data_IF_289502629820
#
_entry.id   IF_289502629820
#
_cell.length_a   1.000
_cell.length_b   1.000
_cell.length_c   1.000
_cell.angle_alpha   90.00
_cell.angle_beta   90.00
_cell.angle_gamma   90.00
#
_symmetry.space_group_name_H-M   'P 1'
#
loop_
_entity.id
_entity.type
_entity.pdbx_description
1 polymer ?
#
# COMPACT_ATOMS: atom_id res chain seq x y z
N UNK A 1 3.43 8.24 -66.26
CA UNK A 1 4.56 8.87 -65.16
C UNK A 1 4.42 9.16 -63.70
N UNK A 2 5.36 9.02 -62.95
CA UNK A 2 5.71 9.58 -61.36
C UNK A 2 4.98 8.29 -60.51
N UNK A 3 6.06 7.44 -59.97
CA UNK A 3 5.99 7.08 -59.14
C UNK A 3 6.41 7.49 -57.67
N UNK A 4 5.61 7.39 -56.64
CA UNK A 4 5.73 8.11 -55.04
C UNK A 4 4.48 8.02 -54.61
N UNK A 5 4.10 7.47 -53.12
CA UNK A 5 5.02 7.41 -52.17
C UNK A 5 4.73 5.97 -51.09
N UNK A 6 5.82 5.50 -50.94
CA UNK A 6 5.69 4.60 -50.21
C UNK A 6 6.23 4.72 -48.94
N UNK A 7 5.65 4.38 -47.57
CA UNK A 7 6.60 4.20 -46.50
C UNK A 7 5.10 5.66 -45.04
N UNK A 8 4.60 5.07 -44.54
CA UNK A 8 4.97 4.99 -42.83
C UNK A 8 3.62 4.02 -41.94
N UNK A 9 4.19 2.86 -42.45
CA UNK A 9 3.40 1.64 -41.56
C UNK A 9 4.50 0.91 -40.80
N UNK A 10 5.77 1.57 -40.33
CA UNK A 10 6.97 0.47 -38.89
C UNK A 10 6.78 0.98 -38.26
N UNK A 11 6.06 2.35 -37.74
CA UNK A 11 6.24 2.61 -36.66
C UNK A 11 5.31 1.80 -35.31
N UNK A 12 4.36 1.20 -35.97
CA UNK A 12 3.37 0.34 -35.24
C UNK A 12 3.23 -0.88 -34.63
N UNK A 13 4.50 -1.61 -35.30
CA UNK A 13 4.63 -2.98 -35.30
C UNK A 13 5.32 -3.43 -34.00
N UNK A 14 6.55 -2.54 -33.39
CA UNK A 14 7.09 -2.93 -32.62
C UNK A 14 6.84 -2.31 -31.03
N UNK A 15 5.78 -1.38 -31.00
CA UNK A 15 5.35 -1.30 -29.58
C UNK A 15 4.30 -2.15 -29.08
N UNK A 16 3.60 -3.02 -30.34
CA UNK A 16 2.63 -3.91 -30.28
C UNK A 16 3.33 -5.20 -29.74
N UNK A 17 4.72 -5.55 -30.07
CA UNK A 17 5.30 -6.49 -29.66
C UNK A 17 6.09 -6.84 -28.64
N UNK A 18 6.29 -5.78 -27.89
CA UNK A 18 6.82 -5.52 -26.56
C UNK A 18 5.58 -5.26 -25.69
N UNK A 19 4.55 -4.59 -25.59
CA UNK A 19 3.31 -4.68 -24.80
C UNK A 19 1.92 -5.28 -25.49
N UNK A 20 1.86 -6.49 -25.25
CA UNK A 20 0.39 -7.49 -26.03
C UNK A 20 -0.75 -6.74 -24.67
N UNK A 21 -1.88 -6.47 -25.59
CA UNK A 21 -2.75 -6.06 -24.85
C UNK A 21 -3.63 -7.19 -23.82
N UNK A 22 -3.44 -7.04 -22.51
CA UNK A 22 -3.53 -8.30 -21.84
C UNK A 22 -5.41 -8.19 -21.75
N UNK A 23 -5.67 -9.93 -22.55
CA UNK A 23 -7.30 -9.88 -22.96
C UNK A 23 -7.60 -9.99 -21.46
N UNK A 24 -8.66 -9.10 -21.40
CA UNK A 24 -9.62 -9.22 -20.02
C UNK A 24 -10.73 -10.10 -20.41
N UNK A 25 -10.38 -11.14 -19.32
CA UNK A 25 -11.60 -12.42 -19.46
C UNK A 25 -12.66 -11.19 -18.96
N UNK A 26 -13.84 -11.23 -19.88
CA UNK A 26 -15.21 -10.68 -19.11
C UNK A 26 -15.79 -11.47 -18.07
N UNK A 27 -15.11 -12.39 -17.97
CA UNK A 27 -16.01 -13.61 -17.03
C UNK A 27 -15.21 -13.54 -15.62
N UNK A 28 -14.68 -12.45 -15.14
CA UNK A 28 -14.37 -11.65 -13.83
C UNK A 28 -15.02 -11.44 -13.22
N UNK A 29 -16.05 -10.78 -13.82
CA UNK A 29 -17.15 -9.28 -12.67
C UNK A 29 -18.27 -9.86 -12.18
N UNK A 30 -17.76 -10.92 -10.82
CA UNK A 30 -18.79 -10.99 -9.72
C UNK A 30 -18.14 -10.58 -8.65
N UNK A 31 -17.36 -9.34 -8.72
CA UNK A 31 -17.02 -8.68 -7.43
C UNK A 31 -17.74 -7.60 -7.18
N UNK A 32 -17.94 -7.74 -5.67
CA UNK A 32 -18.13 -6.27 -5.21
C UNK A 32 -17.24 -5.22 -5.30
N UNK A 33 -17.70 -3.90 -5.24
CA UNK A 33 -17.15 -3.01 -5.28
C UNK A 33 -15.96 -2.70 -4.51
N UNK A 34 -15.05 -3.75 -4.24
CA UNK A 34 -14.29 -3.44 -3.40
C UNK A 34 -13.46 -1.50 -3.86
N UNK A 35 -13.90 -0.38 -2.70
CA UNK A 35 -13.70 0.71 -3.70
C UNK A 35 -12.58 0.94 -3.24
N UNK A 36 -11.84 0.97 -4.75
CA UNK A 36 -10.64 1.50 -4.98
C UNK A 36 -10.30 2.91 -4.69
N UNK A 37 -9.97 3.41 -3.32
CA UNK A 37 -9.56 4.31 -2.69
C UNK A 37 -8.57 4.04 -2.23
N UNK A 38 -7.48 3.21 -2.69
CA UNK A 38 -6.29 2.97 -2.51
C UNK A 38 -5.83 4.30 -3.45
N UNK A 39 -4.93 5.06 -2.38
CA UNK A 39 -4.35 6.01 -2.73
C UNK A 39 -2.89 5.57 -3.39
N UNK A 40 -2.83 5.59 -4.86
CA UNK A 40 -2.13 5.19 -5.61
C UNK A 40 -0.43 4.93 -5.50
N UNK A 41 -0.12 5.08 -4.04
CA UNK A 41 1.01 5.37 -3.40
C UNK A 41 1.25 3.68 -2.73
N UNK A 42 2.37 2.95 -3.28
CA UNK A 42 3.10 2.04 -2.10
C UNK A 42 3.03 2.36 -0.85
N UNK A 43 3.70 1.54 0.52
CA UNK A 43 3.51 2.03 1.69
C UNK A 43 4.92 3.08 1.53
N UNK A 44 4.83 3.98 2.38
CA UNK A 44 5.67 5.21 2.34
C UNK A 44 6.88 5.55 3.22
N UNK A 45 7.50 5.82 3.19
CA UNK A 45 8.98 5.74 4.47
C UNK A 45 8.42 6.90 5.17
N UNK A 46 8.47 6.40 6.39
CA UNK A 46 7.76 7.33 7.61
C UNK A 46 8.84 7.39 8.84
N UNK A 47 8.62 8.88 9.48
CA UNK A 47 9.34 8.29 10.85
C UNK A 47 8.07 7.00 11.87
N UNK A 48 9.23 6.32 12.21
CA UNK A 48 7.90 5.23 13.38
C UNK A 48 8.12 5.92 14.56
N UNK A 49 6.48 5.74 14.68
CA UNK A 49 5.85 6.34 16.34
C UNK A 49 6.79 5.83 17.27
N UNK A 50 6.74 5.79 18.86
CA UNK A 50 7.39 5.48 19.90
C UNK A 50 7.54 3.80 20.18
N UNK A 51 5.92 3.74 19.57
CA UNK A 51 4.90 2.38 19.74
C UNK A 51 5.02 1.02 18.85
N UNK A 52 6.26 1.56 17.61
CA UNK A 52 6.15 0.63 16.57
C UNK A 52 7.49 -0.34 17.02
N UNK A 53 7.00 -1.73 17.27
CA UNK A 53 8.10 -3.06 17.68
C UNK A 53 8.75 -3.02 15.89
N UNK A 54 9.62 -3.63 16.05
CA UNK A 54 10.63 -4.11 14.51
C UNK A 54 9.89 -5.47 14.38
N UNK A 55 9.41 -5.83 13.31
CA UNK A 55 9.15 -6.87 13.21
C UNK A 55 7.41 -7.08 13.37
N UNK A 56 7.06 -6.26 13.80
CA UNK A 56 5.60 -6.49 14.01
C UNK A 56 4.49 -5.36 12.93
N UNK A 57 3.81 -5.79 12.86
CA UNK A 57 2.38 -4.53 11.89
C UNK A 57 2.01 -4.19 12.99
N UNK A 58 1.85 -2.29 13.24
CA UNK A 58 1.40 -1.29 14.15
C UNK A 58 0.32 -1.11 13.11
N UNK A 59 -1.23 -1.53 13.62
CA UNK A 59 -1.98 -1.00 13.38
C UNK A 59 -3.02 0.22 13.80
N UNK A 60 -3.60 1.33 13.27
CA UNK A 60 -3.77 2.52 14.14
C UNK A 60 -5.08 2.72 13.45
N UNK A 61 -5.96 2.56 14.11
CA UNK A 61 -7.66 2.52 13.88
C UNK A 61 -8.65 2.41 15.17
N UNK A 62 -9.57 2.94 14.97
CA UNK A 62 -10.58 2.06 15.98
C UNK A 62 -11.16 0.73 16.24
N UNK A 63 -11.67 0.30 17.09
CA UNK A 63 -12.22 -1.00 16.75
C UNK A 63 -13.73 -0.65 17.14
N UNK A 64 -14.13 -0.23 17.14
CA UNK A 64 -15.59 0.43 17.34
C UNK A 64 -16.45 -0.36 16.16
N UNK A 65 -17.94 -0.48 16.34
CA UNK A 65 -19.05 -0.74 14.93
C UNK A 65 -19.23 0.33 13.86
N UNK A 66 -18.17 1.17 13.73
CA UNK A 66 -18.33 1.66 12.73
C UNK A 66 -17.79 1.51 11.36
N UNK A 67 -17.84 1.89 10.08
CA UNK A 67 -16.45 1.60 8.86
C UNK A 67 -15.76 1.48 8.88
N UNK A 68 -15.09 2.41 9.74
CA UNK A 68 -13.24 2.54 10.22
C UNK A 68 -13.43 1.30 10.90
N UNK A 69 -13.92 1.04 12.37
CA UNK A 69 -13.75 0.19 12.67
C UNK A 69 -13.72 -1.50 12.50
N UNK A 70 -14.64 -1.62 11.66
CA UNK A 70 -14.73 -2.82 10.71
C UNK A 70 -14.21 -3.07 9.90
N UNK A 71 -13.21 -2.39 9.01
CA UNK A 71 -12.02 -2.41 8.63
C UNK A 71 -10.69 -2.48 9.39
N UNK A 72 -10.67 -2.25 10.45
CA UNK A 72 -9.54 -2.32 11.24
C UNK A 72 -9.82 -3.80 11.91
N UNK A 73 -11.13 -4.35 12.61
CA UNK A 73 -11.04 -5.28 12.71
C UNK A 73 -10.60 -6.06 11.44
N UNK A 74 -11.17 -6.40 10.75
CA UNK A 74 -11.12 -7.22 9.62
C UNK A 74 -9.50 -7.47 9.19
N UNK A 75 -9.09 -6.47 9.16
CA UNK A 75 -7.22 -6.31 8.83
C UNK A 75 -6.73 -6.66 9.62
N UNK A 76 -6.75 -6.56 11.12
CA UNK A 76 -6.67 -7.43 12.14
C UNK A 76 -6.80 -9.13 12.29
N UNK A 77 -7.74 -9.39 12.05
CA UNK A 77 -8.42 -10.78 11.68
C UNK A 77 -7.53 -11.55 10.63
N UNK A 78 -7.65 -11.14 9.58
CA UNK A 78 -6.54 -10.97 8.47
C UNK A 78 -5.45 -11.46 8.44
N UNK A 79 -4.21 -10.62 9.78
CA UNK A 79 -3.15 -10.43 9.79
C UNK A 79 -3.08 -11.72 10.98
N UNK A 80 -4.09 -11.99 11.51
CA UNK A 80 -4.17 -13.14 12.37
C UNK A 80 -3.68 -14.30 11.69
N UNK A 81 -4.95 -14.57 10.48
CA UNK A 81 -4.85 -15.88 9.79
C UNK A 81 -3.61 -15.91 9.19
N UNK A 82 -2.64 -14.82 8.84
CA UNK A 82 -1.79 -15.22 7.96
C UNK A 82 -0.59 -15.27 9.14
N UNK A 83 -1.34 -15.28 10.63
CA UNK A 83 0.43 -15.91 11.22
C UNK A 83 1.65 -14.52 11.11
N UNK A 84 1.08 -13.15 10.62
CA UNK A 84 1.89 -11.92 11.16
C UNK A 84 1.76 -11.65 12.47
N UNK A 85 2.90 -11.73 13.29
CA UNK A 85 2.82 -10.38 14.59
C UNK A 85 2.32 -8.75 14.56
N UNK A 86 1.06 -8.32 15.06
CA UNK A 86 0.65 -7.19 15.04
C UNK A 86 0.28 -6.50 16.51
N UNK A 87 0.07 -5.27 16.90
CA UNK A 87 -0.28 -4.39 17.68
C UNK A 87 -1.28 -3.53 17.00
N UNK A 88 -2.49 -3.59 17.96
CA UNK A 88 -3.46 -2.10 17.91
C UNK A 88 -3.43 -0.92 18.64
N UNK A 89 -3.36 0.21 18.10
CA UNK A 89 -3.78 1.00 19.07
C UNK A 89 -4.84 2.25 18.02
N UNK A 90 -5.21 3.31 19.17
CA UNK A 90 -5.87 4.15 18.71
C UNK A 90 -5.05 5.65 18.63
N UNK A 91 -4.15 5.58 19.66
CA UNK A 91 -3.27 7.10 19.66
C UNK A 91 -1.66 6.27 18.68
N UNK A 92 -0.94 7.84 18.34
CA UNK A 92 0.46 7.44 18.43
C UNK A 92 1.29 8.61 18.95
N UNK A 93 2.27 8.70 19.31
CA UNK A 93 3.42 9.41 19.70
C UNK A 93 4.42 9.75 18.88
N UNK A 94 5.20 10.75 18.88
CA UNK A 94 6.52 10.74 18.08
C UNK A 94 7.22 11.73 18.97
N UNK A 95 8.17 11.05 19.88
CA UNK A 95 9.17 11.69 20.47
C UNK A 95 10.26 12.06 19.94
N UNK A 96 10.32 11.40 18.24
CA UNK A 96 11.56 11.48 17.61
C UNK A 96 11.84 13.45 16.99
N UNK A 97 13.05 13.36 17.19
CA UNK A 97 13.27 14.69 16.79
C UNK A 97 13.78 14.72 15.24
N UNK A 98 13.31 13.82 14.64
CA UNK A 98 12.93 13.61 12.76
C UNK A 98 11.61 14.21 12.28
N UNK A 99 10.87 15.20 13.30
CA UNK A 99 10.48 15.55 12.82
C UNK A 99 10.81 16.96 12.10
N UNK A 100 11.61 17.95 12.62
CA UNK A 100 12.38 18.53 12.09
C UNK A 100 12.72 18.73 10.47
N UNK A 101 12.38 17.53 9.96
CA UNK A 101 12.48 17.61 8.07
C UNK A 101 10.79 18.05 7.94
N UNK A 102 10.86 18.80 7.33
CA UNK A 102 9.47 19.51 6.40
C UNK A 102 9.31 18.08 5.60
N UNK A 103 9.94 18.14 4.50
CA UNK A 103 9.12 16.64 3.78
C UNK A 103 8.93 15.23 4.34
N UNK A 104 9.39 15.26 5.93
CA UNK A 104 9.36 13.80 6.79
C UNK A 104 7.62 14.02 7.47
N UNK A 105 7.75 15.20 7.75
CA UNK A 105 6.45 15.29 8.13
C UNK A 105 5.35 15.28 7.37
N UNK A 106 5.40 15.95 6.16
CA UNK A 106 4.47 15.81 5.18
C UNK A 106 4.15 14.45 5.17
N UNK A 107 4.86 13.36 4.47
CA UNK A 107 4.91 12.18 4.67
C UNK A 107 3.96 11.52 5.64
N UNK A 108 4.47 11.73 6.65
CA UNK A 108 3.64 11.63 7.87
C UNK A 108 2.24 11.62 7.97
N UNK A 109 2.13 13.48 7.70
CA UNK A 109 0.62 13.61 7.72
C UNK A 109 -0.06 12.95 6.49
N UNK A 110 0.39 13.11 5.18
CA UNK A 110 -0.04 12.07 4.17
C UNK A 110 -0.45 10.94 4.56
N UNK A 111 0.15 9.79 5.27
CA UNK A 111 -0.64 8.52 5.67
C UNK A 111 -1.57 8.54 6.77
N UNK A 112 -1.43 9.59 8.20
CA UNK A 112 -1.79 9.85 8.69
C UNK A 112 -3.78 10.23 8.66
N UNK A 113 -3.68 11.27 7.70
CA UNK A 113 -4.43 11.65 7.03
C UNK A 113 -5.33 11.29 6.37
N UNK A 114 -4.82 9.67 5.81
CA UNK A 114 -5.96 8.63 4.84
C UNK A 114 -6.76 8.12 5.71
N UNK A 115 -7.51 7.15 5.29
CA UNK A 115 -8.63 6.55 5.68
C UNK A 115 -8.06 5.00 6.93
N UNK A 116 -8.58 5.29 8.14
CA UNK A 116 -8.48 4.08 9.01
C UNK A 116 -9.01 2.52 7.93
N UNK A 117 -8.26 1.27 8.62
CA UNK A 117 -6.93 1.46 9.42
C UNK A 117 -5.63 2.22 8.53
N UNK A 118 -4.48 2.48 9.72
CA UNK A 118 -3.68 2.90 9.24
C UNK A 118 -2.29 1.76 9.37
N UNK A 119 -1.52 1.34 9.18
CA UNK A 119 -0.76 0.44 8.58
C UNK A 119 0.89 0.90 9.03
N UNK A 120 1.47 0.70 9.94
CA UNK A 120 2.73 1.07 9.86
C UNK A 120 3.56 -0.32 10.56
N UNK A 121 4.62 -0.29 9.53
CA UNK A 121 5.56 -1.38 9.87
C UNK A 121 7.04 -0.93 9.33
N UNK A 122 8.22 -1.52 10.20
CA UNK A 122 9.35 -0.93 9.63
C UNK A 122 9.75 0.31 9.38
N UNK A 123 9.48 1.32 9.61
CA UNK A 123 9.53 2.70 9.01
C UNK A 123 8.91 3.47 7.99
N UNK A 124 7.74 2.40 7.47
CA UNK A 124 6.76 2.36 6.71
C UNK A 124 5.68 2.55 6.70
N UNK A 125 4.98 3.63 6.21
CA UNK A 125 3.64 3.50 6.85
C UNK A 125 2.30 3.68 5.61
N UNK A 126 1.03 3.31 5.42
CA UNK A 126 0.14 3.50 4.76
C UNK A 126 -1.39 3.58 5.08
N UNK A 127 -2.15 4.33 4.60
CA UNK A 127 -3.63 4.29 5.20
C UNK A 127 -4.43 3.57 4.05
N UNK A 128 -5.23 2.44 5.09
CA UNK A 128 -6.29 1.62 4.57
C UNK A 128 -5.64 0.44 3.45
N UNK A 129 -4.62 -0.31 3.62
CA UNK A 129 -3.71 -0.99 3.38
C UNK A 129 -4.69 -2.08 2.83
N UNK A 130 -4.48 -3.02 2.18
CA UNK A 130 -5.32 -4.64 2.12
C UNK A 130 -4.29 -5.46 2.72
N UNK A 131 -4.72 -6.73 2.91
CA UNK A 131 -4.20 -7.38 3.57
C UNK A 131 -2.58 -8.31 2.86
N UNK A 132 -2.87 -7.86 1.24
CA UNK A 132 -1.92 -8.69 0.42
C UNK A 132 -0.64 -7.70 0.40
N UNK A 133 -1.19 -6.51 0.43
CA UNK A 133 0.06 -5.30 0.46
C UNK A 133 1.06 -5.02 1.99
N UNK A 134 0.09 -5.65 3.27
CA UNK A 134 0.62 -5.78 4.24
C UNK A 134 2.13 -7.11 3.99
N UNK A 135 1.34 -7.50 3.85
CA UNK A 135 1.91 -9.41 4.23
C UNK A 135 3.20 -8.80 2.88
N UNK A 136 2.88 -8.26 1.61
CA UNK A 136 4.00 -8.47 0.80
C UNK A 136 5.21 -7.24 1.80
N UNK A 137 4.56 -6.32 2.37
CA UNK A 137 5.86 -5.31 2.80
C UNK A 137 7.02 -5.99 4.21
N UNK A 138 5.63 -6.90 5.30
CA UNK A 138 6.45 -7.88 6.22
C UNK A 138 7.49 -8.52 5.56
N UNK A 139 6.93 -9.26 4.29
CA UNK A 139 8.03 -10.06 3.85
C UNK A 139 9.27 -9.47 3.39
N UNK A 140 8.90 -8.48 2.56
CA UNK A 140 10.40 -7.86 1.84
C UNK A 140 10.90 -7.40 3.04
N UNK A 141 10.46 -6.87 4.31
CA UNK A 141 11.53 -6.22 5.52
C UNK A 141 12.28 -7.91 6.55
N UNK A 142 11.49 -8.96 6.62
CA UNK A 142 12.04 -9.76 6.77
C UNK A 142 13.22 -10.22 5.90
N UNK A 143 13.53 -10.20 4.96
CA UNK A 143 14.68 -10.37 3.85
C UNK A 143 15.45 -9.64 4.20
N UNK A 144 15.54 -8.36 4.03
CA UNK A 144 16.32 -7.48 4.27
C UNK A 144 17.25 -7.61 5.66
N UNK A 145 17.18 -8.32 6.72
CA UNK A 145 17.42 -8.35 8.00
C UNK A 145 18.79 -9.47 7.95
N UNK A 146 18.32 -10.11 6.66
CA UNK A 146 19.54 -11.42 6.93
C UNK A 146 20.53 -11.03 5.85
N UNK A 147 21.64 -10.38 6.40
CA UNK A 147 23.34 -9.95 5.91
C UNK A 147 24.03 -9.84 7.03
#
# INVERSE_FOLDING_TARGET
MQRLLLLLAIGGGVYIYFNPPRAVNPLAQTGVPIAADAQAHGFMPIVAPDNAEAGKVLVIGPTCNSPNGQRTKVLMQQLAQAGIPYNQTTNINFTNPALANPQEVERLNQVMGGQAPIVILNGRGKANPTIAEVVSEFRQSSTSTRI
#
